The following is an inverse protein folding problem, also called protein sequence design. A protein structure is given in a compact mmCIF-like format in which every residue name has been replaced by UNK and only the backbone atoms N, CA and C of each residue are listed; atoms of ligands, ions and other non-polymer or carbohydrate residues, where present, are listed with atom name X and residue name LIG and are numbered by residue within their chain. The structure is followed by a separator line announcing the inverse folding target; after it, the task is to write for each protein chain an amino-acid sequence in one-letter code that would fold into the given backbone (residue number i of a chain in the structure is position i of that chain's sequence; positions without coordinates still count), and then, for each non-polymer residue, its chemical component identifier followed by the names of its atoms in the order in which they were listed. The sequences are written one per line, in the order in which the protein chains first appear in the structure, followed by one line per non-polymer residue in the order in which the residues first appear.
data_IF_565656622595
#
_entry.id   IF_565656622595
#
_cell.length_a   1.000
_cell.length_b   1.000
_cell.length_c   1.000
_cell.angle_alpha   90.00
_cell.angle_beta   90.00
_cell.angle_gamma   90.00
#
_symmetry.space_group_name_H-M   'P 1'
#
loop_
_entity.id
_entity.type
_entity.pdbx_description
1 polymer ?
#
# COMPACT_ATOMS: atom_id res chain seq x y z
N UNK A 1 -16.39 9.14 -8.05
CA UNK A 1 -16.00 10.52 -7.60
C UNK A 1 -14.63 9.95 -7.28
N UNK A 2 -13.52 10.77 -7.45
CA UNK A 2 -12.22 11.19 -6.93
C UNK A 2 -12.54 11.82 -5.89
N UNK A 3 -12.04 11.36 -4.65
CA UNK A 3 -12.42 12.40 -3.37
C UNK A 3 -11.69 13.69 -3.63
N UNK A 4 -12.32 14.72 -3.55
CA UNK A 4 -11.68 16.34 -3.45
C UNK A 4 -12.52 16.60 -1.69
N UNK A 5 -12.55 15.48 -1.02
CA UNK A 5 -12.95 15.84 0.50
C UNK A 5 -13.24 14.43 0.91
N UNK A 6 -12.75 14.39 1.85
CA UNK A 6 -12.32 13.38 3.52
C UNK A 6 -12.61 13.11 4.17
N UNK A 7 -14.18 12.69 4.73
CA UNK A 7 -14.93 12.83 5.66
C UNK A 7 -14.44 11.32 6.49
N UNK A 8 -13.80 11.61 7.94
CA UNK A 8 -13.23 10.78 8.80
C UNK A 8 -14.69 10.60 9.94
N UNK A 9 -14.70 9.18 10.01
CA UNK A 9 -16.26 8.93 11.06
C UNK A 9 -14.98 8.07 12.26
N UNK A 10 -13.90 8.67 13.13
CA UNK A 10 -13.76 7.34 14.00
C UNK A 10 -14.19 7.26 15.07
N UNK A 11 -14.25 6.32 15.76
CA UNK A 11 -14.51 6.38 17.16
C UNK A 11 -13.02 6.09 17.60
N UNK A 12 -12.75 6.25 18.80
CA UNK A 12 -11.33 6.06 19.36
C UNK A 12 -10.68 4.78 20.18
N UNK A 13 -9.42 4.10 19.34
CA UNK A 13 -9.24 3.05 19.87
C UNK A 13 -9.80 3.12 21.56
N UNK A 14 -10.03 1.84 22.26
CA UNK A 14 -10.23 1.43 23.57
C UNK A 14 -8.90 1.30 24.06
N UNK A 15 -7.68 0.93 23.66
CA UNK A 15 -6.17 1.65 24.16
C UNK A 15 -6.51 3.28 24.50
N UNK A 16 -6.15 3.43 25.94
CA UNK A 16 -5.56 4.60 26.16
C UNK A 16 -3.90 4.87 25.75
N UNK A 17 -3.88 4.83 25.16
CA UNK A 17 -2.42 5.29 24.02
C UNK A 17 -2.52 6.72 23.90
N UNK A 18 -1.51 7.46 24.16
CA UNK A 18 -1.59 8.90 23.91
C UNK A 18 -0.78 9.14 23.16
N UNK A 19 -1.66 8.70 21.67
CA UNK A 19 -1.08 8.75 20.03
C UNK A 19 -2.10 9.37 19.65
N UNK A 20 -1.86 10.66 18.67
CA UNK A 20 -2.50 11.34 18.05
C UNK A 20 -2.59 10.53 17.09
N UNK A 21 -3.98 9.09 17.80
CA UNK A 21 -4.47 8.81 16.02
C UNK A 21 -5.15 9.39 15.12
N UNK A 22 -5.76 10.23 15.14
CA UNK A 22 -6.25 11.46 14.59
C UNK A 22 -5.49 11.92 13.73
N UNK A 23 -3.97 12.39 13.60
CA UNK A 23 -3.12 12.50 13.30
C UNK A 23 -2.44 11.23 12.00
N UNK A 24 -2.13 10.57 12.91
CA UNK A 24 -1.68 9.32 11.69
C UNK A 24 -2.61 8.46 11.04
N UNK A 25 -4.28 8.25 11.48
CA UNK A 25 -5.26 8.27 10.51
C UNK A 25 -5.42 9.35 9.49
N UNK A 26 -5.65 10.75 9.54
CA UNK A 26 -5.49 11.37 8.49
C UNK A 26 -4.25 11.34 7.49
N UNK A 27 -3.05 11.55 8.10
CA UNK A 27 -1.92 10.85 7.41
C UNK A 27 -2.04 9.62 6.30
N UNK A 28 -2.57 8.51 6.95
CA UNK A 28 -3.08 7.57 6.30
C UNK A 28 -3.68 7.76 4.96
N UNK A 29 -4.98 8.31 5.14
CA UNK A 29 -6.25 8.55 4.58
C UNK A 29 -5.65 9.42 3.35
N UNK A 30 -4.95 10.47 3.70
CA UNK A 30 -4.50 11.38 2.53
C UNK A 30 -3.15 10.64 1.80
N UNK A 31 -2.83 9.30 2.00
CA UNK A 31 -2.01 8.93 0.99
C UNK A 31 -2.78 8.40 -0.20
N UNK A 32 -3.90 7.90 0.32
CA UNK A 32 -5.16 7.46 -0.89
C UNK A 32 -4.70 8.74 -1.56
N UNK A 33 -5.48 9.52 -1.44
CA UNK A 33 -5.92 10.82 -1.77
C UNK A 33 -4.30 11.00 -2.91
N UNK A 34 -3.48 10.89 -2.68
CA UNK A 34 -1.71 11.24 -3.18
C UNK A 34 -1.70 9.89 -4.21
N UNK A 35 -2.28 8.67 -3.83
CA UNK A 35 -2.26 7.56 -5.02
C UNK A 35 -3.26 7.57 -5.68
N UNK A 36 -4.27 8.24 -5.72
CA UNK A 36 -5.17 7.71 -6.59
C UNK A 36 -4.98 9.47 -7.44
N UNK A 37 -4.63 9.96 -7.41
CA UNK A 37 -3.53 11.41 -7.84
C UNK A 37 -2.87 11.51 -8.70
N UNK A 38 -1.87 10.03 -8.41
CA UNK A 38 -0.96 9.38 -9.27
C UNK A 38 -1.30 8.21 -10.22
N UNK A 39 -2.35 7.72 -9.83
CA UNK A 39 -3.25 6.82 -11.02
C UNK A 39 -4.07 7.72 -12.05
N UNK A 40 -4.40 9.07 -11.87
CA UNK A 40 -4.85 9.31 -12.84
C UNK A 40 -4.14 9.94 -14.09
N UNK A 41 -2.95 9.71 -13.94
CA UNK A 41 -2.10 10.26 -15.04
C UNK A 41 -1.96 9.15 -16.07
N UNK A 42 -1.86 9.50 -17.33
CA UNK A 42 -1.17 8.63 -18.62
C UNK A 42 -2.43 8.36 -19.18
N UNK A 43 -2.52 7.05 -19.82
CA UNK A 43 -3.74 6.31 -20.33
C UNK A 43 -4.94 6.28 -19.55
N UNK A 44 -5.25 5.83 -18.22
CA UNK A 44 -6.07 6.18 -17.17
C UNK A 44 -6.45 7.75 -17.85
N UNK A 45 -6.12 8.79 -17.98
CA UNK A 45 -6.40 10.27 -18.19
C UNK A 45 -7.43 10.22 -18.90
N UNK A 46 -6.83 9.73 -20.55
CA UNK A 46 -7.40 9.44 -21.69
C UNK A 46 -8.76 8.89 -21.72
N UNK A 47 -8.52 7.73 -21.13
CA UNK A 47 -9.92 6.74 -20.64
C UNK A 47 -10.45 7.26 -19.63
N UNK A 48 -10.46 8.07 -18.63
CA UNK A 48 -11.39 9.10 -18.48
C UNK A 48 -12.16 10.41 -19.10
N UNK A 49 -11.91 10.35 -20.35
CA UNK A 49 -12.59 11.17 -21.28
C UNK A 49 -13.59 10.80 -21.80
N UNK A 50 -13.56 9.31 -22.00
CA UNK A 50 -14.39 8.56 -22.77
C UNK A 50 -15.45 7.56 -21.72
N UNK A 51 -14.98 7.03 -20.49
CA UNK A 51 -15.43 6.10 -19.48
C UNK A 51 -15.76 6.70 -18.51
N UNK A 52 -15.23 8.05 -18.30
CA UNK A 52 -15.67 8.88 -16.94
C UNK A 52 -14.17 8.38 -15.96
N UNK A 53 -15.01 8.79 -14.48
CA UNK A 53 -14.18 8.10 -13.58
C UNK A 53 -14.66 6.20 -13.24
N UNK A 54 -14.84 5.63 -13.82
CA UNK A 54 -14.87 4.36 -13.74
C UNK A 54 -13.53 4.00 -14.35
N UNK A 55 -12.82 4.40 -15.09
CA UNK A 55 -11.01 4.50 -15.92
C UNK A 55 -10.33 4.25 -14.88
N UNK A 56 -10.88 4.73 -13.57
CA UNK A 56 -9.77 4.49 -12.07
C UNK A 56 -9.77 2.92 -11.70
N UNK A 57 -11.07 2.03 -12.09
CA UNK A 57 -11.31 1.02 -11.62
C UNK A 57 -10.06 -0.08 -12.38
N UNK A 58 -9.35 -0.39 -13.43
CA UNK A 58 -8.66 -0.67 -14.36
C UNK A 58 -7.64 -0.80 -13.26
N UNK A 59 -6.87 0.18 -13.19
CA UNK A 59 -5.46 0.35 -12.22
C UNK A 59 -5.75 -0.04 -10.91
N UNK A 60 -6.75 0.09 -9.92
CA UNK A 60 -6.97 -0.13 -9.12
C UNK A 60 -7.05 -2.13 -9.00
N UNK A 61 -7.78 -2.78 -10.07
CA UNK A 61 -8.19 -3.98 -10.06
C UNK A 61 -6.58 -4.74 -10.24
N UNK A 62 -5.72 -4.16 -10.44
CA UNK A 62 -4.45 -4.91 -10.66
C UNK A 62 -3.30 -4.32 -9.62
N UNK A 63 -3.34 -3.39 -9.40
CA UNK A 63 -1.98 -2.73 -8.09
C UNK A 63 -2.72 -3.53 -6.85
N UNK A 64 -2.21 -4.33 -6.21
CA UNK A 64 -2.73 -5.49 -4.94
C UNK A 64 -2.92 -4.31 -3.51
N UNK A 65 -3.32 -4.59 -3.08
CA UNK A 65 -4.13 -4.10 -1.80
C UNK A 65 -3.27 -3.73 -0.89
N UNK A 66 -1.83 -4.95 -0.41
CA UNK A 66 -0.93 -4.50 0.16
C UNK A 66 -0.23 -3.07 -0.19
N UNK A 67 0.09 -3.42 -1.69
CA UNK A 67 0.62 -1.81 -1.70
C UNK A 67 0.39 -0.40 -1.31
N UNK A 68 -1.17 -0.25 -1.86
CA UNK A 68 -1.90 1.01 -1.60
C UNK A 68 -2.09 1.33 0.41
N UNK A 69 -2.19 0.10 0.77
CA UNK A 69 -2.16 0.02 2.27
C UNK A 69 -0.84 0.04 2.65
N UNK A 70 0.20 -0.66 2.45
CA UNK A 70 1.29 -0.89 2.69
C UNK A 70 1.95 0.87 2.46
N UNK A 71 1.57 1.56 1.61
CA UNK A 71 2.30 2.73 1.60
C UNK A 71 1.93 3.69 2.06
N UNK A 72 0.71 3.64 2.54
CA UNK A 72 -0.06 4.72 3.27
C UNK A 72 0.52 4.12 4.75
N UNK A 73 0.44 3.14 5.36
CA UNK A 73 0.76 2.90 6.81
C UNK A 73 2.47 3.39 6.45
N UNK A 74 3.66 2.88 5.51
CA UNK A 74 4.91 3.88 5.57
C UNK A 74 4.56 5.52 5.87
N UNK A 75 3.69 5.68 5.04
CA UNK A 75 3.43 7.26 5.06
C UNK A 75 3.25 7.88 6.40
N UNK A 76 2.17 7.25 6.89
CA UNK A 76 1.89 7.96 8.71
C UNK A 76 2.94 7.62 9.25
N UNK A 77 3.79 6.49 9.33
CA UNK A 77 5.36 6.08 9.81
C UNK A 77 6.11 7.43 9.81
N UNK A 78 6.61 7.77 8.46
CA UNK A 78 7.60 8.57 8.48
C UNK A 78 7.50 10.22 8.83
N UNK A 79 5.74 10.47 8.81
CA UNK A 79 5.11 11.70 9.07
C UNK A 79 4.82 11.96 10.66
N UNK A 80 4.47 10.86 11.12
CA UNK A 80 3.85 10.77 12.65
C UNK A 80 5.28 10.71 13.39
N UNK A 81 5.41 10.49 14.66
CA UNK A 81 6.22 10.15 15.73
C UNK A 81 5.76 8.65 16.25
N UNK A 82 4.20 8.24 15.87
CA UNK A 82 3.77 6.96 16.10
C UNK A 82 2.95 6.26 15.58
N UNK A 83 2.97 6.45 14.13
CA UNK A 83 2.76 5.59 13.16
C UNK A 83 2.66 3.91 13.70
N UNK A 84 2.18 3.41 13.22
CA UNK A 84 1.99 1.45 13.35
C UNK A 84 3.04 1.32 13.02
N UNK A 85 4.04 1.15 12.04
CA UNK A 85 5.15 0.67 11.82
C UNK A 85 6.57 0.75 12.46
N UNK A 86 6.22 1.71 14.14
CA UNK A 86 7.11 1.36 15.13
C UNK A 86 6.33 0.85 16.62
N UNK A 87 4.99 0.51 16.41
CA UNK A 87 4.03 -0.43 17.43
C UNK A 87 4.55 -1.55 17.43
N UNK A 88 4.91 -2.48 18.61
CA UNK A 88 5.21 -4.06 18.88
C UNK A 88 4.29 -4.48 18.44
N UNK A 89 2.70 -4.56 18.43
CA UNK A 89 1.51 -5.52 17.91
C UNK A 89 1.15 -5.73 16.51
N UNK A 90 1.98 -4.40 15.71
CA UNK A 90 1.78 -4.29 14.44
C UNK A 90 3.52 -5.25 13.68
N UNK A 91 4.42 -4.86 13.78
CA UNK A 91 5.05 -5.92 13.95
C UNK A 91 5.58 -7.36 14.09
N UNK A 92 4.93 -7.62 15.79
CA UNK A 92 5.08 -9.00 16.23
C UNK A 92 4.48 -9.76 15.16
N UNK A 93 3.56 -9.84 14.43
CA UNK A 93 2.79 -11.15 13.26
C UNK A 93 4.56 -11.15 12.36
N UNK A 94 5.09 -10.06 12.10
CA UNK A 94 6.10 -10.36 10.86
C UNK A 94 7.52 -11.41 11.72
N UNK A 95 7.72 -10.52 12.77
CA UNK A 95 8.77 -10.74 13.58
C UNK A 95 8.55 -12.22 14.39
N UNK A 96 7.46 -12.53 14.37
CA UNK A 96 7.00 -14.07 14.55
C UNK A 96 7.55 -15.23 13.87
N UNK A 97 6.90 -14.84 12.51
CA UNK A 97 7.08 -15.72 11.32
C UNK A 97 8.47 -15.69 10.80
N UNK A 98 9.00 -14.74 11.00
CA UNK A 98 10.86 -15.23 10.71
C UNK A 98 11.48 -15.57 12.17
N UNK A 99 11.18 -15.32 12.91
CA UNK A 99 11.90 -16.11 14.34
C UNK A 99 11.41 -17.74 14.50
N UNK A 100 10.33 -18.01 13.90
CA UNK A 100 9.55 -19.64 13.53
C UNK A 100 10.37 -20.01 12.62
N UNK A 101 11.37 -19.58 11.63
CA UNK A 101 11.74 -19.96 10.16
C UNK A 101 10.84 -20.37 9.11
N UNK A 102 9.21 -19.98 9.51
CA UNK A 102 8.59 -19.85 8.85
C UNK A 102 8.01 -19.22 7.53
N UNK A 103 9.65 -18.07 7.44
CA UNK A 103 9.17 -17.39 6.13
C UNK A 103 9.24 -18.06 4.70
N UNK A 104 9.01 -19.66 4.70
CA UNK A 104 8.85 -20.40 3.81
C UNK A 104 6.96 -20.00 3.26
N UNK A 105 6.54 -19.28 3.67
CA UNK A 105 5.14 -19.08 3.36
C UNK A 105 5.29 -18.06 2.13
N UNK A 106 4.89 -18.30 1.33
CA UNK A 106 4.85 -17.69 -0.60
C UNK A 106 3.96 -16.93 -0.39
N UNK A 107 4.60 -15.48 -1.34
CA UNK A 107 3.59 -14.31 -1.43
C UNK A 107 2.32 -14.63 -1.85
N UNK A 108 1.92 -15.51 -2.29
CA UNK A 108 0.42 -15.98 -3.12
C UNK A 108 0.00 -16.36 -1.37
N UNK A 109 0.16 -16.96 -0.58
CA UNK A 109 -0.06 -17.56 0.46
C UNK A 109 -0.58 -16.62 1.91
N UNK A 110 0.42 -15.39 1.58
CA UNK A 110 0.98 -14.01 2.39
C UNK A 110 -0.26 -13.17 1.66
N UNK A 111 -0.59 -13.45 0.51
CA UNK A 111 -1.31 -12.18 -0.31
C UNK A 111 -2.63 -12.72 0.14
N UNK A 112 -3.15 -13.91 -0.25
CA UNK A 112 -4.69 -14.26 -0.13
C UNK A 112 -5.20 -14.85 1.17
N UNK A 113 -4.08 -15.07 2.19
CA UNK A 113 -4.22 -15.45 3.66
C UNK A 113 -4.33 -17.33 3.48
N UNK A 114 -4.47 -17.55 4.93
CA UNK A 114 -4.42 -19.11 5.38
C UNK A 114 -5.32 -19.03 6.31
N UNK A 115 -6.47 -20.29 6.73
CA UNK A 115 -7.09 -21.09 7.77
C UNK A 115 -6.48 -21.72 8.44
N UNK A 116 -4.89 -22.15 8.27
CA UNK A 116 -3.82 -23.29 8.27
C UNK A 116 -2.97 -22.36 9.36
N UNK A 117 -2.62 -22.04 8.44
CA UNK A 117 -1.19 -21.29 9.05
C UNK A 117 -1.03 -19.69 9.08
N UNK A 118 -0.78 -19.55 9.75
CA UNK A 118 -0.66 -17.68 10.35
C UNK A 118 -0.11 -16.69 9.00
N UNK A 119 -0.32 -15.82 8.80
CA UNK A 119 -0.29 -15.00 7.70
C UNK A 119 -0.48 -13.21 8.16
N UNK A 120 0.50 -12.55 7.71
CA UNK A 120 -0.02 -11.05 7.90
C UNK A 120 -0.69 -10.57 7.41
N UNK A 121 -1.81 -9.70 7.90
CA UNK A 121 -2.30 -8.89 6.99
C UNK A 121 -1.87 -8.13 5.98
N UNK A 122 -2.58 -7.51 4.99
CA UNK A 122 -2.23 -6.75 3.75
C UNK A 122 -1.52 -5.12 4.08
N UNK A 123 -1.98 -4.87 5.43
CA UNK A 123 -0.98 -3.80 6.11
C UNK A 123 0.29 -4.10 6.57
N UNK A 124 0.57 -5.09 7.42
CA UNK A 124 1.77 -5.46 8.17
C UNK A 124 2.47 -6.25 6.77
N UNK A 125 2.02 -6.60 6.06
CA UNK A 125 2.99 -7.54 4.83
C UNK A 125 2.87 -6.26 4.09
N UNK A 126 2.57 -5.41 3.60
CA UNK A 126 2.67 -4.15 2.74
C UNK A 126 3.80 -3.36 3.54
N UNK A 127 3.31 -2.73 4.68
CA UNK A 127 4.21 -1.77 5.07
C UNK A 127 5.81 -2.88 5.25
N UNK A 128 6.25 -3.84 5.25
CA UNK A 128 7.64 -4.62 5.07
C UNK A 128 8.06 -4.20 3.71
N UNK A 129 6.76 -4.89 2.88
CA UNK A 129 7.74 -5.04 0.94
C UNK A 129 7.85 -3.31 0.86
N UNK A 130 6.86 -2.76 1.19
CA UNK A 130 7.19 -0.98 0.95
C UNK A 130 8.51 -0.63 1.50
N UNK A 131 8.62 -0.80 2.57
CA UNK A 131 10.03 -0.36 3.78
C UNK A 131 11.16 -0.77 3.17
N UNK A 132 10.92 -2.16 2.50
CA UNK A 132 11.99 -2.90 1.84
C UNK A 132 12.46 -2.07 0.70
N UNK A 133 11.50 -2.13 -0.06
CA UNK A 133 11.81 -1.75 -1.24
C UNK A 133 11.95 -0.14 -1.65
N UNK A 134 11.72 0.76 -0.66
CA UNK A 134 12.46 2.37 -0.44
C UNK A 134 13.31 2.09 -0.09
N UNK A 135 13.92 1.23 1.04
CA UNK A 135 15.41 0.84 1.41
C UNK A 135 16.29 0.57 0.29
N UNK A 136 15.68 -0.57 -0.94
CA UNK A 136 16.63 -0.52 -1.86
C UNK A 136 16.68 -0.36 -2.79
N UNK A 137 15.25 0.22 -3.44
CA UNK A 137 15.40 1.17 -4.88
C UNK A 137 14.94 2.37 -5.20
N UNK A 138 15.20 3.12 -3.36
CA UNK A 138 14.86 4.24 -3.36
C UNK A 138 13.64 4.68 -2.90
N UNK A 139 13.41 5.90 -2.20
CA UNK A 139 12.43 6.47 -2.28
C UNK A 139 10.69 6.54 -2.71
N UNK A 140 10.97 6.90 -4.30
CA UNK A 140 10.20 7.14 -5.60
C UNK A 140 9.95 5.66 -5.89
N UNK A 141 10.09 4.85 -5.58
CA UNK A 141 10.12 3.31 -6.37
C UNK A 141 8.64 3.09 -6.46
N UNK A 142 7.57 3.46 -5.06
CA UNK A 142 6.15 2.89 -4.83
C UNK A 142 5.31 4.34 -6.03
N UNK A 143 6.31 5.54 -5.88
CA UNK A 143 5.40 6.59 -7.24
C UNK A 143 5.56 5.92 -8.58
N UNK A 144 6.92 5.31 -9.24
CA UNK A 144 7.12 4.84 -9.98
C UNK A 144 6.23 3.56 -10.56
N UNK A 145 6.36 2.50 -9.80
CA UNK A 145 5.36 1.44 -9.47
C UNK A 145 4.47 1.82 -9.92
N UNK A 146 3.38 2.80 -9.32
CA UNK A 146 2.17 2.85 -9.30
C UNK A 146 1.67 3.71 -10.50
N UNK A 147 2.21 4.88 -11.11
CA UNK A 147 2.99 5.34 -12.06
C UNK A 147 2.65 4.77 -13.31
N UNK A 148 3.85 3.39 -13.40
CA UNK A 148 4.14 3.05 -14.44
C UNK A 148 2.92 2.06 -14.48
N UNK A 149 2.14 1.21 -13.67
CA UNK A 149 0.78 0.12 -13.72
C UNK A 149 -0.40 0.99 -13.96
N UNK A 150 -0.33 2.02 -13.67
CA UNK A 150 -1.68 2.89 -14.23
C UNK A 150 -1.39 3.28 -15.50
N UNK A 151 -0.13 3.92 -15.80
CA UNK A 151 -0.21 4.24 -17.42
C UNK A 151 -0.67 3.08 -18.48
N UNK A 152 -0.55 1.63 -18.03
CA UNK A 152 -0.09 0.80 -18.73
C UNK A 152 -1.22 0.36 -18.58
N UNK A 153 -2.67 0.20 -17.21
CA UNK A 153 -3.89 -0.92 -17.12
C UNK A 153 -4.52 -1.37 -18.35
N UNK A 154 -4.18 -1.08 -19.36
CA UNK A 154 -4.56 -1.99 -20.36
C UNK A 154 -3.68 -3.00 -20.84
N UNK A 155 -2.69 -3.24 -20.56
CA UNK A 155 -1.86 -4.21 -20.28
C UNK A 155 -1.98 -4.81 -19.39
N UNK A 156 -2.66 -6.46 -19.08
CA UNK A 156 -2.44 -7.25 -18.01
C UNK A 156 -1.24 -7.32 -17.28
N UNK A 157 -1.49 -7.37 -15.93
CA UNK A 157 -0.75 -7.71 -15.24
C UNK A 157 0.71 -6.55 -14.91
N UNK A 158 -0.21 -5.34 -15.61
CA UNK A 158 0.55 -4.08 -15.53
C UNK A 158 1.77 -3.83 -14.37
N UNK A 159 1.34 -3.98 -13.56
CA UNK A 159 1.91 -3.99 -11.82
C UNK A 159 3.19 -5.02 -11.77
N UNK A 160 2.78 -6.06 -12.12
CA UNK A 160 4.21 -6.99 -12.07
C UNK A 160 4.98 -6.80 -13.20
N UNK A 161 5.07 -6.30 -13.96
CA UNK A 161 5.72 -5.84 -15.18
C UNK A 161 6.51 -4.57 -14.55
N UNK A 162 5.59 -3.25 -14.24
CA UNK A 162 6.18 -2.31 -13.39
C UNK A 162 7.50 -2.92 -11.86
N UNK A 163 6.72 -3.43 -11.17
CA UNK A 163 7.60 -3.97 -10.10
C UNK A 163 8.90 -4.98 -10.89
N UNK A 164 8.91 -5.74 -11.56
CA UNK A 164 10.01 -6.34 -12.39
C UNK A 164 10.67 -5.01 -12.95
N UNK A 165 10.46 -3.88 -13.68
CA UNK A 165 11.19 -2.89 -13.80
C UNK A 165 11.81 -1.99 -13.15
N UNK A 166 11.16 -1.77 -12.01
CA UNK A 166 11.33 -1.34 -10.83
C UNK A 166 12.46 -1.84 -9.77
N UNK A 167 12.33 -3.36 -9.69
CA UNK A 167 13.31 -3.73 -9.22
C UNK A 167 14.25 -4.48 -10.07
N UNK A 168 14.30 -4.61 -11.24
CA UNK A 168 15.24 -5.30 -12.36
C UNK A 168 16.07 -4.58 -12.51
N UNK A 169 17.02 -3.72 -12.37
CA UNK A 169 17.93 -2.77 -12.27
C UNK A 169 19.26 -2.72 -11.79
N UNK A 170 20.26 -3.40 -12.12
CA UNK A 170 21.72 -3.22 -12.40
C UNK A 170 22.60 -3.37 -11.06
#
# INVERSE_FOLDING_TARGET
MAPRRMELITTPPQNLDALDWYKTLALHEYRHVAQISQMKKGFTSALRFVIGETAYGLPALEIPLWMIEGDAVVTETILSENGRGRTADFLMPVIALHREKKIKISYDKSYFGSYKDFTPNHYELGYQLNSYSRLVYGEDVGKKLIGFASSRSFIPFSFNLGLKKCTTRH
#
